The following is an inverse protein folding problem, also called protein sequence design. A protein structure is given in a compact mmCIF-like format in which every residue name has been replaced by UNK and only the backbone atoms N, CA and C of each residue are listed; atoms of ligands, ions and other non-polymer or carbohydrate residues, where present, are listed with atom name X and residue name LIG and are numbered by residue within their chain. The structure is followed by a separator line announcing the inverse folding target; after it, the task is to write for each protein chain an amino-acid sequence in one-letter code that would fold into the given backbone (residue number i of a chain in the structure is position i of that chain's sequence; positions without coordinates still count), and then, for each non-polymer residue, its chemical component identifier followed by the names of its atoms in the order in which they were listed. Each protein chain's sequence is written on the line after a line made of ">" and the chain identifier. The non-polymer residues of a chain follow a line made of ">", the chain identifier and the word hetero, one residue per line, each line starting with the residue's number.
data_IF_855493246301
#
_entry.id   IF_855493246301
#
_cell.length_a   1.000
_cell.length_b   1.000
_cell.length_c   1.000
_cell.angle_alpha   90.00
_cell.angle_beta   90.00
_cell.angle_gamma   90.00
#
_symmetry.space_group_name_H-M   'P 1'
#
loop_
_entity.id
_entity.type
_entity.pdbx_description
1 polymer ?
#
# COMPACT_ATOMS: atom_id res chain seq x y z
N UNK A 1 -13.49 -19.30 13.67
CA UNK A 1 -12.30 -18.38 13.24
C UNK A 1 -12.03 -17.94 12.14
N UNK A 2 -11.83 -16.68 11.70
CA UNK A 2 -11.75 -16.36 10.82
C UNK A 2 -10.64 -17.29 9.89
N UNK A 3 -10.21 -17.53 9.06
CA UNK A 3 -9.43 -18.39 8.46
C UNK A 3 -8.12 -17.31 8.26
N UNK A 4 -7.11 -18.16 8.68
CA UNK A 4 -5.94 -17.00 8.63
C UNK A 4 -5.36 -17.24 7.30
N UNK A 5 -6.21 -16.80 6.06
CA UNK A 5 -4.98 -16.85 4.83
C UNK A 5 -4.13 -16.17 5.12
N UNK A 6 -2.77 -16.77 4.89
CA UNK A 6 -1.50 -16.40 4.67
C UNK A 6 -1.20 -14.49 4.61
N UNK A 7 -1.19 -13.77 5.74
CA UNK A 7 -0.92 -12.54 5.65
C UNK A 7 0.18 -11.83 5.20
N UNK A 8 1.05 -12.49 3.66
CA UNK A 8 1.82 -12.44 3.05
C UNK A 8 1.09 -13.09 1.75
N UNK A 9 0.55 -11.85 0.48
CA UNK A 9 0.38 -12.27 -0.62
C UNK A 9 0.96 -11.56 -1.85
N UNK A 10 2.21 -12.22 -2.64
CA UNK A 10 2.71 -11.81 -3.18
C UNK A 10 1.67 -12.09 -4.77
N UNK A 11 2.06 -10.98 -5.64
CA UNK A 11 1.21 -10.34 -7.39
C UNK A 11 2.26 -10.28 -7.79
N UNK A 12 2.27 -10.77 -9.16
CA UNK A 12 3.17 -10.78 -9.88
C UNK A 12 2.45 -10.13 -11.14
N UNK A 13 3.49 -9.33 -12.19
CA UNK A 13 2.83 -8.18 -12.99
C UNK A 13 4.40 -7.78 -14.05
N UNK A 14 4.22 -7.47 -15.55
CA UNK A 14 5.10 -7.13 -16.11
C UNK A 14 4.71 -5.35 -15.95
N UNK A 15 3.75 -5.34 -16.07
CA UNK A 15 2.35 -4.09 -16.34
C UNK A 15 2.36 -3.57 -15.03
N UNK A 16 3.12 -2.52 -14.77
CA UNK A 16 2.81 -1.82 -12.65
C UNK A 16 1.61 -0.73 -12.70
N UNK A 17 1.04 -0.38 -13.72
CA UNK A 17 -0.79 -0.32 -13.64
C UNK A 17 -1.82 -1.51 -13.00
N UNK A 18 -0.97 -2.68 -13.43
CA UNK A 18 -1.91 -3.57 -13.02
C UNK A 18 -1.86 -3.90 -11.65
N UNK A 19 -0.52 -3.70 -11.16
CA UNK A 19 0.10 -3.69 -9.67
C UNK A 19 -0.43 -2.82 -9.08
N UNK A 20 -0.57 -1.63 -9.46
CA UNK A 20 -1.36 -0.14 -8.63
C UNK A 20 -2.77 -0.71 -8.58
N UNK A 21 -3.51 -1.20 -9.75
CA UNK A 21 -5.05 -1.60 -9.38
C UNK A 21 -4.94 -2.64 -8.24
N UNK A 22 -4.23 -3.62 -8.79
CA UNK A 22 -4.40 -4.66 -7.68
C UNK A 22 -4.61 -3.88 -5.84
N UNK A 23 -2.99 -3.04 -6.06
CA UNK A 23 -3.12 -2.56 -4.47
C UNK A 23 -4.13 -1.71 -4.04
N UNK A 24 -4.41 -0.71 -5.16
CA UNK A 24 -5.60 -0.03 -4.84
C UNK A 24 -7.10 -0.27 -4.26
N UNK A 25 -7.37 -1.99 -4.62
CA UNK A 25 -7.93 -2.67 -3.63
C UNK A 25 -8.09 -3.37 -3.16
N UNK A 26 -6.60 -3.67 -2.49
CA UNK A 26 -6.39 -4.24 -1.49
C UNK A 26 -6.47 -2.77 -0.18
N UNK A 27 -6.35 -1.30 -0.15
CA UNK A 27 -6.40 -0.72 0.12
C UNK A 27 -8.03 -0.08 0.93
N UNK A 28 -8.79 -0.86 -0.08
CA UNK A 28 -10.22 -0.82 0.66
C UNK A 28 -10.45 -1.55 1.82
N UNK A 29 -9.90 -2.27 2.39
CA UNK A 29 -10.34 -3.48 3.58
C UNK A 29 -9.49 -2.80 4.65
N UNK A 30 -9.63 -2.24 5.74
CA UNK A 30 -8.89 -1.96 6.71
C UNK A 30 -8.35 -3.37 6.95
N UNK A 31 -7.44 -2.98 7.68
CA UNK A 31 -6.70 -4.17 8.37
C UNK A 31 -7.49 -4.60 9.71
N UNK A 32 -7.81 -5.72 10.24
CA UNK A 32 -8.53 -6.29 11.04
C UNK A 32 -7.63 -5.20 12.69
N UNK A 33 -8.65 -4.55 13.00
CA UNK A 33 -8.21 -3.92 14.21
C UNK A 33 -7.15 -2.67 14.30
N UNK A 34 -7.24 -2.10 13.21
CA UNK A 34 -6.55 -0.75 12.80
C UNK A 34 -7.61 0.27 13.23
N UNK A 35 -7.22 1.36 13.59
CA UNK A 35 -7.84 2.49 13.87
C UNK A 35 -8.74 3.12 12.42
N UNK A 36 -9.76 3.93 12.75
CA UNK A 36 -10.36 4.35 11.41
C UNK A 36 -9.10 5.40 10.72
N UNK A 37 -8.78 6.12 11.47
CA UNK A 37 -7.88 7.46 10.87
C UNK A 37 -6.07 7.00 10.77
N UNK A 38 -6.17 5.77 11.11
CA UNK A 38 -4.33 5.35 10.58
C UNK A 38 -4.01 5.40 9.27
N UNK A 39 -2.80 5.54 9.27
CA UNK A 39 -2.40 6.04 7.25
C UNK A 39 -2.26 4.54 7.27
N UNK A 40 -2.49 4.13 5.92
CA UNK A 40 -1.56 3.10 5.25
C UNK A 40 -0.28 3.05 5.02
N UNK A 41 0.43 2.09 4.92
CA UNK A 41 1.91 2.02 5.12
C UNK A 41 2.26 1.60 3.34
N UNK A 42 2.40 2.09 2.58
CA UNK A 42 3.02 1.85 1.51
C UNK A 42 4.25 1.70 0.73
N UNK A 43 5.21 0.63 0.61
CA UNK A 43 6.46 0.24 0.15
C UNK A 43 6.49 0.69 -1.03
N UNK A 44 7.91 1.46 -1.30
CA UNK A 44 8.24 2.19 -2.47
C UNK A 44 9.75 1.86 -2.98
N UNK A 45 9.70 1.28 -3.75
CA UNK A 45 11.81 1.43 -4.19
C UNK A 45 12.50 2.42 -4.24
N UNK A 46 11.45 3.48 -4.10
CA UNK A 46 12.23 4.97 -4.47
C UNK A 46 10.88 6.03 -4.58
N UNK A 47 11.51 7.16 -3.87
CA UNK A 47 10.64 8.58 -3.17
C UNK A 47 10.09 8.62 -4.79
N UNK A 48 10.61 8.84 -6.22
CA UNK A 48 10.04 9.37 -7.33
C UNK A 48 8.92 8.54 -7.94
N UNK A 49 8.97 7.57 -7.17
CA UNK A 49 7.36 6.57 -7.24
C UNK A 49 5.97 7.21 -6.86
N UNK A 50 6.64 7.74 -5.39
CA UNK A 50 5.71 8.27 -4.41
C UNK A 50 3.88 9.37 -5.73
N UNK A 51 4.51 10.10 -6.15
CA UNK A 51 3.74 11.08 -6.72
C UNK A 51 2.86 10.05 -8.17
N UNK A 52 4.00 9.29 -8.55
CA UNK A 52 3.11 8.73 -9.78
C UNK A 52 2.14 7.62 -9.20
N UNK A 53 2.32 6.64 -8.38
CA UNK A 53 1.20 6.15 -7.79
C UNK A 53 0.34 6.63 -7.08
N UNK A 54 0.34 8.40 -6.24
CA UNK A 54 -0.31 8.93 -5.53
C UNK A 54 -1.86 9.11 -6.70
N UNK A 55 -1.19 9.69 -7.55
CA UNK A 55 -1.58 10.24 -9.51
C UNK A 55 -2.88 9.39 -9.44
N UNK A 56 -2.17 7.83 -9.96
CA UNK A 56 -2.69 6.97 -10.41
C UNK A 56 -3.87 6.26 -9.37
N UNK A 57 -3.33 6.12 -8.14
CA UNK A 57 -4.42 5.92 -7.03
C UNK A 57 -5.62 7.18 -6.88
N UNK A 58 -5.40 7.69 -6.89
CA UNK A 58 -6.35 9.26 -7.35
C UNK A 58 -7.57 9.47 -8.36
N UNK A 59 -6.77 8.80 -9.67
CA UNK A 59 -7.32 8.92 -10.47
C UNK A 59 -8.78 7.69 -11.08
N UNK A 60 -8.07 6.79 -10.23
CA UNK A 60 -9.05 5.27 -9.82
C UNK A 60 -10.27 5.83 -8.64
N UNK A 61 -9.90 6.51 -7.95
CA UNK A 61 -10.43 6.50 -6.49
C UNK A 61 -11.09 8.44 -6.38
N UNK A 62 -10.62 9.27 -7.09
CA UNK A 62 -10.87 10.54 -6.91
C UNK A 62 -10.18 11.45 -5.93
N UNK A 63 -9.63 10.41 -5.35
CA UNK A 63 -8.65 11.23 -3.99
C UNK A 63 -7.14 10.15 -3.75
N UNK A 64 -6.23 10.35 -3.03
CA UNK A 64 -5.21 9.39 -2.61
C UNK A 64 -4.55 10.25 -1.39
N UNK A 65 -5.22 9.76 -0.14
CA UNK A 65 -5.05 10.76 0.81
C UNK A 65 -4.65 9.41 2.26
N UNK A 66 -4.21 9.79 3.28
CA UNK A 66 -3.86 9.27 4.60
C UNK A 66 -3.19 7.76 4.12
N UNK A 67 -2.01 7.73 3.10
CA UNK A 67 -0.88 7.10 2.47
C UNK A 67 0.51 7.61 3.52
N UNK A 68 0.89 6.60 3.49
CA UNK A 68 2.46 7.22 4.37
C UNK A 68 3.44 6.14 3.41
N UNK A 69 4.06 6.49 2.49
CA UNK A 69 4.77 6.15 1.41
C UNK A 69 6.31 5.81 2.24
N UNK A 70 7.07 4.79 2.58
CA UNK A 70 7.92 4.18 3.21
C UNK A 70 9.35 3.35 1.88
N UNK A 71 10.64 3.85 1.82
CA UNK A 71 11.50 3.10 1.28
C UNK A 71 11.75 1.54 2.10
N UNK A 72 12.37 0.50 1.66
CA UNK A 72 12.15 -0.70 2.18
C UNK A 72 13.06 -0.69 3.34
N UNK A 73 14.64 0.19 3.29
CA UNK A 73 15.38 0.44 4.37
C UNK A 73 14.45 1.41 5.66
N UNK A 74 13.67 2.47 5.39
CA UNK A 74 12.86 3.21 6.60
C UNK A 74 12.49 2.38 7.09
N UNK A 75 10.93 1.24 6.45
CA UNK A 75 10.31 0.76 6.99
C UNK A 75 10.98 -0.24 7.58
N UNK A 76 12.34 -1.11 7.30
CA UNK A 76 12.89 -1.79 8.48
C UNK A 76 13.27 -0.87 9.63
N UNK A 77 13.77 0.10 9.41
CA UNK A 77 14.66 0.85 10.19
C UNK A 77 13.39 1.39 11.43
N UNK A 78 11.94 1.52 11.35
CA UNK A 78 11.10 1.92 11.91
C UNK A 78 10.53 0.66 12.28
N UNK A 79 10.45 -0.24 12.34
CA UNK A 79 9.96 -1.99 12.26
C UNK A 79 10.93 -2.27 13.48
N UNK A 80 12.19 -2.00 13.71
CA UNK A 80 13.35 -2.65 14.60
C UNK A 80 13.54 -1.96 15.69
N UNK A 81 13.39 -0.47 15.54
CA UNK A 81 12.78 0.24 17.16
C UNK A 81 11.88 -0.23 17.86
#
# INVERSE_FOLDING_TARGET
>A
MPDATADFRLYHSNALDVLASLLAHALREPAPGQPLLAADTVLIPQVAMRRWLQSTLAAEYGIAANLEFLTPGEFVARALK
#
